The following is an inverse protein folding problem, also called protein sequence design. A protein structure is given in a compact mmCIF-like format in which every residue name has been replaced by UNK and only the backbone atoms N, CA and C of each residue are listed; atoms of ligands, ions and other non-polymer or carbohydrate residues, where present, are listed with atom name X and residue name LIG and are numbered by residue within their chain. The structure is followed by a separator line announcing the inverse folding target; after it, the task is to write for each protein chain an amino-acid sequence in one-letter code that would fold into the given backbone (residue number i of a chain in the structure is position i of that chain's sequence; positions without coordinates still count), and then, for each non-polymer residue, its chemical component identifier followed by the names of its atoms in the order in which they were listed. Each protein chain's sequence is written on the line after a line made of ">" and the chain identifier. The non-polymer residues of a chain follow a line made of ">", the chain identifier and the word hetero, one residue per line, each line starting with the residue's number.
data_IF_803793966025
#
_entry.id   IF_803793966025
#
_cell.length_a   1.000
_cell.length_b   1.000
_cell.length_c   1.000
_cell.angle_alpha   90.00
_cell.angle_beta   90.00
_cell.angle_gamma   90.00
#
_symmetry.space_group_name_H-M   'P 1'
#
loop_
_entity.id
_entity.type
_entity.pdbx_description
1 polymer ?
#
# COMPACT_ATOMS: atom_id res chain seq x y z
N UNK A 1 -29.86 4.87 26.04
CA UNK A 1 -30.21 4.70 24.21
C UNK A 1 -28.78 5.98 24.10
N UNK A 2 -27.61 5.24 23.06
CA UNK A 2 -26.90 6.45 22.72
C UNK A 2 -27.36 6.94 21.52
N UNK A 3 -26.89 8.18 21.68
CA UNK A 3 -28.18 9.72 20.12
C UNK A 3 -27.29 8.52 19.07
N UNK A 4 -27.95 8.64 17.98
CA UNK A 4 -27.71 7.85 17.03
C UNK A 4 -25.93 8.87 16.19
N UNK A 5 -24.66 8.10 15.83
CA UNK A 5 -23.99 9.39 15.23
C UNK A 5 -24.71 10.06 14.18
N UNK A 6 -24.02 11.23 14.25
CA UNK A 6 -24.34 11.52 13.21
C UNK A 6 -23.95 11.86 11.72
N UNK A 7 -22.65 10.72 11.92
CA UNK A 7 -21.97 11.08 10.46
C UNK A 7 -21.87 9.14 9.99
N UNK A 8 -21.15 9.19 9.00
CA UNK A 8 -21.13 7.11 8.17
C UNK A 8 -19.53 7.26 8.89
N UNK A 9 -19.58 6.57 9.63
CA UNK A 9 -18.15 5.64 10.18
C UNK A 9 -17.15 5.67 9.12
N UNK A 10 -17.64 4.56 8.23
CA UNK A 10 -17.05 3.96 7.20
C UNK A 10 -16.20 5.20 6.13
N UNK A 11 -17.23 5.93 5.98
CA UNK A 11 -17.21 6.86 5.23
C UNK A 11 -15.63 8.06 5.64
N UNK A 12 -16.12 8.43 7.88
CA UNK A 12 -14.92 8.89 7.94
C UNK A 12 -13.51 8.13 7.87
N UNK A 13 -13.52 6.63 7.56
CA UNK A 13 -12.42 5.75 8.11
C UNK A 13 -11.40 6.43 6.63
N UNK A 14 -12.39 6.09 5.26
CA UNK A 14 -11.62 6.16 4.22
C UNK A 14 -11.52 7.81 4.10
N UNK A 15 -11.88 9.01 4.52
CA UNK A 15 -11.31 10.23 4.18
C UNK A 15 -10.07 10.06 5.44
N UNK A 16 -10.22 9.86 7.12
CA UNK A 16 -8.57 9.41 7.47
C UNK A 16 -7.34 8.67 6.68
N UNK A 17 -8.29 7.85 6.25
CA UNK A 17 -6.52 6.98 6.07
C UNK A 17 -6.37 7.79 4.66
N UNK A 18 -7.35 8.53 3.61
CA UNK A 18 -6.69 9.43 2.60
C UNK A 18 -6.15 10.37 3.27
N UNK A 19 -6.56 11.27 4.32
CA UNK A 19 -5.43 12.17 4.99
C UNK A 19 -3.89 11.34 5.67
N UNK A 20 -4.14 11.05 6.01
CA UNK A 20 -2.67 10.56 6.56
C UNK A 20 -1.94 9.69 5.34
N UNK A 21 -2.41 9.08 4.35
CA UNK A 21 -2.05 8.85 3.13
C UNK A 21 -0.79 9.66 2.54
N UNK A 22 -1.59 11.07 2.62
CA UNK A 22 -1.35 11.96 2.02
C UNK A 22 -0.20 13.34 2.66
N UNK A 23 -0.38 13.20 3.79
CA UNK A 23 -0.04 14.51 5.17
C UNK A 23 1.49 13.41 5.60
N UNK A 24 1.12 12.26 5.88
CA UNK A 24 1.72 11.34 6.52
C UNK A 24 1.21 11.43 8.29
N UNK A 25 1.31 10.37 8.95
CA UNK A 25 0.76 10.13 10.26
C UNK A 25 1.51 11.45 11.72
N UNK A 26 2.66 11.22 11.56
CA UNK A 26 3.18 12.97 11.90
C UNK A 26 2.59 14.36 11.57
N UNK A 27 2.63 14.34 10.53
CA UNK A 27 2.20 15.85 10.33
C UNK A 27 0.66 15.53 10.03
N UNK A 28 -0.37 14.73 9.90
CA UNK A 28 -1.35 14.73 10.08
C UNK A 28 -1.68 15.33 12.08
N UNK A 29 -2.66 15.95 12.11
CA UNK A 29 -3.39 16.93 13.60
C UNK A 29 -4.92 16.13 13.55
N UNK A 30 -5.13 16.29 14.98
CA UNK A 30 -6.24 15.83 15.13
C UNK A 30 -7.44 17.28 14.34
N UNK A 31 -6.86 18.37 14.35
CA UNK A 31 -7.28 19.69 14.07
C UNK A 31 -7.71 19.29 12.32
N UNK A 32 -6.87 18.62 11.42
CA UNK A 32 -6.89 18.24 10.32
C UNK A 32 -7.91 16.94 10.00
N UNK A 33 -8.12 16.16 11.17
CA UNK A 33 -8.78 15.14 10.75
C UNK A 33 -10.41 15.53 10.97
N UNK A 34 -10.22 16.47 12.18
CA UNK A 34 -12.19 16.93 12.67
C UNK A 34 -12.59 17.97 11.19
N UNK A 35 -11.61 18.70 10.76
CA UNK A 35 -11.99 19.61 9.78
C UNK A 35 -12.44 18.54 8.23
N UNK A 36 -11.21 17.98 8.32
CA UNK A 36 -11.32 17.28 6.99
C UNK A 36 -13.01 16.01 6.82
N UNK A 37 -13.26 15.41 8.22
CA UNK A 37 -14.13 14.53 8.16
C UNK A 37 -15.26 15.11 8.84
N UNK A 38 -15.31 16.49 9.34
CA UNK A 38 -16.95 17.40 9.57
C UNK A 38 -17.27 17.29 11.01
N UNK A 39 -16.38 16.22 11.56
CA UNK A 39 -17.05 16.18 12.90
C UNK A 39 -16.17 17.02 14.20
N UNK A 40 -16.93 16.73 15.22
CA UNK A 40 -16.17 17.67 16.41
C UNK A 40 -15.02 16.12 17.00
N UNK A 41 -14.24 16.75 17.76
CA UNK A 41 -12.90 16.37 18.67
C UNK A 41 -13.58 14.96 18.95
N UNK A 42 -14.53 15.51 20.29
CA UNK A 42 -15.44 14.43 20.99
C UNK A 42 -15.76 13.26 20.28
N UNK A 43 -16.58 13.58 19.23
CA UNK A 43 -16.91 13.19 18.28
C UNK A 43 -15.91 11.82 17.46
N UNK A 44 -14.86 12.44 17.50
CA UNK A 44 -13.45 11.62 16.84
C UNK A 44 -13.11 10.55 17.51
N UNK A 45 -12.88 11.02 19.18
CA UNK A 45 -12.13 10.44 19.94
C UNK A 45 -13.73 9.59 20.65
N UNK A 46 -14.90 9.44 20.92
CA UNK A 46 -15.56 8.79 20.99
C UNK A 46 -15.84 7.11 19.68
N UNK A 47 -15.61 7.77 18.30
CA UNK A 47 -15.63 6.87 17.12
C UNK A 47 -14.32 5.65 16.54
N UNK A 48 -13.28 6.57 16.84
CA UNK A 48 -12.09 6.16 16.86
C UNK A 48 -11.13 5.61 17.87
N UNK A 49 -11.41 6.51 19.40
CA UNK A 49 -10.14 6.14 20.55
C UNK A 49 -9.53 7.60 20.10
N UNK A 50 -7.90 7.57 20.00
CA UNK A 50 -7.41 8.28 20.03
C UNK A 50 -6.29 8.32 18.26
N UNK A 51 -5.85 9.21 18.17
CA UNK A 51 -5.10 9.41 16.37
C UNK A 51 -4.50 7.60 16.35
N UNK A 52 -3.44 7.50 17.16
CA UNK A 52 -2.83 6.12 16.75
C UNK A 52 -3.87 5.04 16.44
N UNK A 53 -4.67 4.61 17.35
CA UNK A 53 -5.82 3.64 17.05
C UNK A 53 -6.76 3.98 15.66
N UNK A 54 -7.05 5.41 15.32
CA UNK A 54 -7.84 5.69 14.24
C UNK A 54 -6.79 5.11 12.76
N UNK A 55 -4.97 5.39 12.89
CA UNK A 55 -4.14 5.62 11.90
C UNK A 55 -4.06 3.58 12.10
N UNK A 56 -4.34 2.84 13.01
CA UNK A 56 -4.42 1.29 12.84
C UNK A 56 -5.24 1.39 12.10
N UNK A 57 -6.46 1.71 12.58
CA UNK A 57 -7.89 1.25 11.34
C UNK A 57 -7.84 1.43 10.30
N UNK A 58 -7.16 3.14 9.93
CA UNK A 58 -6.76 3.28 8.10
C UNK A 58 -5.99 2.39 7.84
N UNK A 59 -5.03 2.22 8.04
CA UNK A 59 -3.72 1.08 7.74
C UNK A 59 -4.87 -0.13 7.50
N UNK A 60 -5.19 -0.77 8.32
CA UNK A 60 -5.92 -1.91 8.57
C UNK A 60 -7.17 -1.98 7.07
N UNK A 61 -7.87 -1.02 7.23
CA UNK A 61 -8.64 -0.59 5.69
C UNK A 61 -7.86 -0.20 4.25
N UNK A 62 -6.91 -0.33 4.59
CA UNK A 62 -6.21 0.13 3.69
C UNK A 62 -6.08 -1.28 2.83
N UNK A 63 -5.31 -1.88 3.82
CA UNK A 63 -4.61 -3.70 3.39
C UNK A 63 -5.61 -4.27 2.97
N UNK A 64 -6.86 -4.26 3.41
CA UNK A 64 -8.45 -5.02 2.92
C UNK A 64 -8.95 -4.53 1.44
N UNK A 65 -7.89 -3.97 1.28
CA UNK A 65 -8.60 -3.27 -0.30
C UNK A 65 -8.30 -5.00 -1.16
N UNK A 66 -9.33 -5.64 -1.82
CA UNK A 66 -8.90 -6.89 -2.73
C UNK A 66 -8.09 -6.43 -3.64
N UNK A 67 -7.97 -5.44 -4.76
CA UNK A 67 -6.82 -4.68 -5.77
C UNK A 67 -5.68 -4.40 -4.81
N UNK A 68 -5.49 -5.01 -3.69
CA UNK A 68 -4.12 -4.80 -3.23
C UNK A 68 -2.63 -5.43 -4.12
N UNK A 69 -1.59 -4.59 -3.89
CA UNK A 69 -0.27 -4.67 -4.75
C UNK A 69 -0.18 -6.01 -4.59
N UNK A 70 0.24 -6.39 -3.23
CA UNK A 70 0.66 -8.04 -2.67
C UNK A 70 -0.31 -9.11 -2.90
N UNK A 71 -1.39 -9.27 -3.36
CA UNK A 71 -2.49 -10.00 -3.44
C UNK A 71 -2.74 -10.16 -4.76
N UNK A 72 -1.97 -8.65 -5.57
CA UNK A 72 -2.25 -9.18 -7.43
C UNK A 72 -1.23 -10.18 -7.93
N UNK A 73 -0.35 -10.77 -6.90
CA UNK A 73 0.86 -11.79 -7.38
C UNK A 73 -0.13 -13.41 -6.99
N UNK A 74 -0.93 -13.16 -6.38
CA UNK A 74 -1.27 -14.63 -6.22
C UNK A 74 -1.92 -15.99 -7.33
N UNK A 75 -2.18 -15.04 -8.06
CA UNK A 75 -2.86 -16.02 -9.38
C UNK A 75 -1.09 -16.53 -10.33
N UNK A 76 -0.36 -15.68 -10.36
CA UNK A 76 0.52 -16.53 -10.99
C UNK A 76 1.05 -17.52 -10.75
N UNK A 77 1.82 -18.23 -11.56
CA UNK A 77 2.03 -20.07 -11.77
C UNK A 77 3.65 -19.87 -11.88
N UNK A 78 4.33 -18.72 -12.11
CA UNK A 78 6.13 -18.55 -11.77
C UNK A 78 6.23 -17.41 -11.06
N UNK A 79 7.07 -17.52 -10.74
CA UNK A 79 7.85 -16.18 -9.86
C UNK A 79 7.84 -14.72 -10.83
N UNK A 80 8.23 -15.17 -12.35
CA UNK A 80 8.00 -13.92 -13.18
C UNK A 80 6.35 -13.35 -13.82
N UNK A 81 5.44 -14.75 -13.72
CA UNK A 81 4.56 -14.00 -13.48
C UNK A 81 4.01 -13.21 -12.12
N UNK A 82 4.03 -14.14 -10.76
CA UNK A 82 3.71 -13.40 -9.62
C UNK A 82 4.21 -12.10 -9.37
N UNK A 83 5.64 -11.67 -9.79
CA UNK A 83 6.21 -9.93 -9.97
C UNK A 83 5.76 -9.39 -11.38
N UNK A 84 5.23 -9.65 -12.44
CA UNK A 84 4.54 -8.97 -13.36
C UNK A 84 3.11 -8.72 -13.05
N UNK A 85 2.72 -9.50 -12.10
CA UNK A 85 1.39 -9.23 -11.80
C UNK A 85 1.27 -7.70 -10.62
N UNK A 86 2.45 -8.19 -9.62
CA UNK A 86 2.38 -6.82 -8.90
C UNK A 86 3.23 -5.86 -9.11
N UNK A 87 4.24 -6.09 -9.82
CA UNK A 87 4.14 -4.80 -10.65
C UNK A 87 3.61 -4.08 -11.31
N UNK A 88 2.73 -4.78 -12.42
CA UNK A 88 1.84 -3.98 -12.95
C UNK A 88 0.52 -3.54 -12.49
N UNK A 89 0.11 -4.30 -11.16
CA UNK A 89 -1.21 -3.33 -10.37
C UNK A 89 -0.06 -1.80 -9.86
N UNK A 90 0.81 -2.34 -9.06
CA UNK A 90 1.18 -1.10 -8.75
C UNK A 90 1.71 0.17 -9.75
N UNK A 91 2.13 -0.29 -10.75
CA UNK A 91 2.17 0.98 -11.96
C UNK A 91 0.91 1.69 -12.03
N UNK A 92 -0.53 0.71 -11.75
CA UNK A 92 -2.16 1.54 -11.95
C UNK A 92 -1.82 1.90 -10.80
N UNK A 93 -2.02 1.25 -9.59
CA UNK A 93 -2.16 2.21 -8.85
C UNK A 93 -1.77 3.03 -7.96
N UNK A 94 -0.03 3.26 -8.17
CA UNK A 94 0.37 4.43 -7.89
C UNK A 94 0.55 5.79 -8.55
N UNK A 95 0.00 5.47 -9.79
CA UNK A 95 -0.12 6.48 -10.56
C UNK A 95 -1.83 6.89 -10.11
N UNK A 96 -2.47 6.24 -9.79
CA UNK A 96 -3.90 6.81 -10.15
C UNK A 96 -4.32 8.40 -9.40
N UNK A 97 -5.43 9.01 -10.00
CA UNK A 97 -5.74 10.18 -9.54
C UNK A 97 -7.23 9.94 -8.61
N UNK A 98 -7.60 8.43 -8.51
CA UNK A 98 -8.68 8.32 -7.42
C UNK A 98 -8.20 8.33 -6.13
N UNK A 99 -7.22 7.95 -5.79
CA UNK A 99 -6.28 8.68 -4.34
C UNK A 99 -5.10 9.35 -4.59
N UNK A 100 -4.63 9.65 -2.98
CA UNK A 100 -3.04 9.86 -2.99
C UNK A 100 -1.81 8.88 -4.09
N UNK A 101 -1.30 9.30 -4.53
CA UNK A 101 -0.14 9.09 -5.24
C UNK A 101 0.61 8.23 -4.66
N UNK A 102 1.29 6.80 -4.69
CA UNK A 102 2.35 5.53 -4.48
C UNK A 102 1.41 5.02 -3.32
N UNK A 103 1.80 4.98 -2.28
CA UNK A 103 1.24 3.36 -1.55
C UNK A 103 1.44 4.00 0.10
N UNK A 104 0.33 3.86 0.66
CA UNK A 104 0.06 4.36 2.17
C UNK A 104 1.52 3.60 3.34
N UNK A 105 1.57 2.59 3.32
CA UNK A 105 2.35 0.93 3.41
C UNK A 105 3.82 1.44 3.34
N UNK A 106 3.92 2.17 1.96
CA UNK A 106 5.10 2.23 1.86
C UNK A 106 5.98 3.82 1.84
N UNK A 107 5.13 4.68 1.90
CA UNK A 107 5.84 5.91 2.40
C UNK A 107 5.40 6.43 3.81
N UNK A 108 5.15 5.32 4.53
CA UNK A 108 5.13 5.87 6.12
C UNK A 108 5.74 5.00 7.04
N UNK A 109 7.22 5.15 7.64
CA UNK A 109 7.88 5.02 8.33
C UNK A 109 7.56 4.59 9.16
N UNK A 110 6.22 4.33 9.82
CA UNK A 110 5.87 3.92 11.46
C UNK A 110 5.44 2.58 10.70
N UNK A 111 5.19 1.84 9.30
CA UNK A 111 4.76 1.01 8.87
C UNK A 111 5.92 -0.19 8.58
N UNK A 112 6.88 -0.12 9.48
CA UNK A 112 7.91 -0.64 8.61
C UNK A 112 6.93 -2.63 8.96
N UNK A 113 6.97 -2.68 9.91
CA UNK A 113 5.97 -4.08 10.66
C UNK A 113 4.95 -4.36 9.38
N UNK A 114 4.37 -3.66 8.96
CA UNK A 114 3.45 -3.93 7.67
C UNK A 114 4.48 -4.50 6.22
N UNK A 115 5.31 -3.27 5.94
CA UNK A 115 6.45 -3.73 5.08
C UNK A 115 7.55 -5.30 5.54
N UNK A 116 7.22 -5.15 6.52
CA UNK A 116 8.12 -6.60 6.22
C UNK A 116 7.51 -7.87 6.24
N UNK A 117 5.58 -8.10 6.80
CA UNK A 117 4.80 -8.32 6.68
C UNK A 117 4.13 -8.70 5.08
N UNK A 118 4.26 -7.66 4.43
CA UNK A 118 3.97 -7.84 3.12
C UNK A 118 5.37 -8.79 2.17
N UNK A 119 6.30 -8.22 2.52
CA UNK A 119 7.37 -9.25 1.97
C UNK A 119 7.38 -10.66 2.22
N UNK A 120 7.56 -11.29 3.47
CA UNK A 120 7.15 -12.11 3.41
C UNK A 120 6.34 -12.80 3.11
N UNK A 121 4.96 -12.33 2.74
CA UNK A 121 3.75 -13.29 1.83
C UNK A 121 4.07 -12.77 0.79
N UNK A 122 5.00 -12.40 0.12
CA UNK A 122 5.94 -12.62 -1.18
C UNK A 122 6.67 -13.55 -1.13
N UNK A 123 7.37 -13.91 -0.38
CA UNK A 123 8.27 -14.70 -0.26
C UNK A 123 7.78 -16.14 -0.38
N UNK A 124 6.55 -16.24 0.45
CA UNK A 124 5.62 -17.66 0.97
C UNK A 124 5.12 -17.63 -0.68
N UNK A 125 4.66 -16.90 -1.62
CA UNK A 125 3.97 -16.80 -2.60
C UNK A 125 4.76 -17.27 -3.42
N UNK A 126 6.06 -16.74 -3.78
CA UNK A 126 7.37 -17.55 -4.63
C UNK A 126 7.75 -18.82 -4.33
N UNK A 127 7.82 -19.25 -3.12
CA UNK A 127 7.94 -20.57 -2.87
C UNK A 127 7.59 -21.46 -3.09
N UNK A 128 5.78 -21.02 -3.38
CA UNK A 128 5.23 -22.20 -3.62
C UNK A 128 5.25 -22.20 -5.45
N UNK A 129 5.32 -21.52 -6.32
CA UNK A 129 5.61 -21.35 -7.50
C UNK A 129 6.67 -21.35 -7.94
N UNK A 130 7.28 -22.11 -9.78
CA UNK A 130 8.21 -22.68 -10.16
C UNK A 130 9.35 -21.07 -10.14
N UNK A 131 10.39 -21.04 -9.82
CA UNK A 131 11.74 -20.68 -10.10
C UNK A 131 12.10 -20.02 -11.58
N UNK A 132 11.69 -19.70 -12.70
CA UNK A 132 12.09 -20.37 -13.97
C UNK A 132 12.99 -18.96 -14.52
N UNK A 133 13.94 -19.08 -13.52
CA UNK A 133 15.42 -17.95 -13.51
C UNK A 133 16.65 -18.87 -13.59
N UNK A 134 17.84 -18.44 -14.47
CA UNK A 134 18.83 -19.39 -14.52
C UNK A 134 19.82 -19.51 -14.06
N UNK A 135 19.41 -18.21 -13.05
CA UNK A 135 20.23 -17.90 -11.88
C UNK A 135 19.47 -18.59 -11.09
N UNK A 136 20.20 -19.04 -9.86
CA UNK A 136 19.79 -19.16 -8.61
C UNK A 136 19.25 -18.74 -7.47
N UNK A 137 18.01 -17.54 -7.88
CA UNK A 137 17.77 -16.98 -6.67
C UNK A 137 16.43 -17.46 -5.98
N UNK A 138 17.22 -17.33 -4.40
CA UNK A 138 15.70 -17.77 -3.79
C UNK A 138 14.84 -16.21 -3.63
N UNK A 139 13.43 -17.60 -3.16
CA UNK A 139 12.29 -16.68 -3.20
C UNK A 139 12.20 -15.56 -2.25
N UNK A 140 13.49 -15.23 -1.09
CA UNK A 140 13.34 -14.44 -0.11
C UNK A 140 13.99 -13.07 -0.73
N UNK A 141 15.20 -13.39 -1.51
CA UNK A 141 16.02 -12.34 -2.68
C UNK A 141 14.84 -11.61 -3.56
N UNK A 142 14.50 -12.52 -4.00
CA UNK A 142 13.42 -11.78 -5.06
C UNK A 142 11.83 -11.21 -4.35
N UNK A 143 11.75 -11.49 -3.19
CA UNK A 143 10.52 -10.68 -2.39
C UNK A 143 11.36 -9.40 -1.87
N UNK A 144 12.65 -9.59 -2.05
CA UNK A 144 13.06 -8.39 -1.19
C UNK A 144 13.80 -7.42 -2.55
N UNK A 145 13.97 -8.16 -3.60
CA UNK A 145 14.16 -6.91 -4.80
C UNK A 145 12.56 -6.40 -5.03
N UNK A 146 11.59 -7.13 -5.19
CA UNK A 146 10.19 -6.57 -5.33
C UNK A 146 9.53 -5.26 -4.33
N UNK A 147 9.76 -5.90 -3.13
CA UNK A 147 9.49 -4.22 -2.52
C UNK A 147 10.38 -3.69 -2.18
N UNK A 148 11.75 -3.91 -2.22
CA UNK A 148 12.52 -3.02 -2.66
C UNK A 148 12.21 -1.76 -4.00
N UNK A 149 11.80 -2.37 -5.02
CA UNK A 149 11.21 -1.65 -6.17
C UNK A 149 9.81 -1.13 -6.23
N UNK A 150 9.26 -1.66 -5.92
CA UNK A 150 7.69 -1.63 -4.98
C UNK A 150 8.02 -0.25 -4.14
N UNK A 151 9.02 -0.17 -2.79
CA UNK A 151 9.05 1.52 -2.51
C UNK A 151 9.28 2.40 -3.26
N UNK A 152 10.46 2.00 -4.34
CA UNK A 152 10.98 3.01 -5.51
C UNK A 152 10.05 3.42 -5.99
N UNK A 153 9.40 2.89 -6.88
CA UNK A 153 8.00 3.10 -7.95
C UNK A 153 6.67 3.82 -6.93
N UNK A 154 6.36 3.29 -6.16
CA UNK A 154 5.36 4.93 -4.69
C UNK A 154 6.58 6.13 -4.75
N UNK A 155 7.44 6.10 -4.54
CA UNK A 155 8.44 7.20 -4.46
C UNK A 155 8.02 8.06 -5.75
N UNK A 156 8.68 7.34 -6.47
CA UNK A 156 8.63 8.18 -7.75
C UNK A 156 7.25 8.10 -8.19
N UNK A 157 6.33 7.58 -7.93
CA UNK A 157 4.86 8.07 -8.28
C UNK A 157 4.54 9.13 -7.73
N UNK A 158 4.91 9.50 -6.20
CA UNK A 158 4.73 10.60 -4.90
C UNK A 158 5.15 12.16 -5.82
N UNK A 159 6.39 11.79 -6.62
CA UNK A 159 7.68 12.58 -7.13
C UNK A 159 6.58 13.00 -8.34
N UNK A 160 5.23 12.69 -9.06
CA UNK A 160 4.78 13.22 -10.11
C UNK A 160 5.31 11.88 -11.33
N UNK A 161 5.79 11.53 -11.25
CA UNK A 161 5.94 9.99 -12.42
C UNK A 161 4.62 9.89 -12.72
N UNK A 162 3.76 9.53 -14.14
CA UNK A 162 3.25 8.83 -14.59
C UNK A 162 3.14 7.17 -14.82
N UNK A 163 1.86 6.71 -15.17
CA UNK A 163 1.89 5.31 -15.03
C UNK A 163 2.35 4.83 -16.09
N UNK A 164 3.11 5.02 -17.60
CA UNK A 164 4.03 4.91 -18.40
C UNK A 164 5.29 4.99 -17.84
N UNK A 165 5.57 6.37 -17.27
CA UNK A 165 7.12 6.27 -16.77
C UNK A 165 7.13 5.32 -15.44
N UNK A 166 6.67 4.66 -14.63
CA UNK A 166 6.17 3.37 -13.70
C UNK A 166 6.62 2.41 -14.70
N UNK A 167 5.78 1.99 -15.48
CA UNK A 167 5.92 0.51 -16.48
C UNK A 167 7.05 0.76 -17.14
N UNK A 168 7.99 1.58 -17.31
CA UNK A 168 9.45 1.50 -17.97
C UNK A 168 10.03 1.28 -17.30
N UNK A 169 10.33 1.45 -15.86
CA UNK A 169 10.72 1.12 -14.64
C UNK A 169 10.76 -0.97 -14.68
N UNK A 170 9.50 -0.94 -14.31
CA UNK A 170 8.89 -2.05 -14.01
C UNK A 170 9.21 -2.86 -14.91
N UNK A 171 9.22 -2.80 -16.36
CA UNK A 171 9.86 -3.41 -17.71
C UNK A 171 11.15 -4.13 -17.78
N UNK A 172 12.36 -2.26 -17.27
CA UNK A 172 13.73 -3.12 -16.66
C UNK A 172 13.96 -4.05 -15.75
N UNK A 173 13.06 -3.85 -14.88
CA UNK A 173 13.20 -4.77 -13.65
C UNK A 173 12.30 -6.35 -13.91
N UNK A 174 11.77 -6.30 -14.84
CA UNK A 174 11.30 -7.56 -15.37
C UNK A 174 12.29 -7.97 -16.23
N UNK A 175 13.37 -8.00 -17.19
CA UNK A 175 14.55 -8.34 -17.23
C UNK A 175 15.40 -9.24 -16.61
N UNK A 176 15.29 -8.56 -15.47
CA UNK A 176 15.92 -9.46 -14.27
C UNK A 176 15.62 -11.35 -13.70
N UNK A 177 14.62 -11.13 -14.48
CA UNK A 177 13.47 -12.50 -14.06
C UNK A 177 13.57 -13.22 -15.74
N UNK A 178 13.50 -12.62 -16.19
CA UNK A 178 13.70 -13.55 -17.83
C UNK A 178 15.12 -13.86 -17.81
N UNK A 179 16.14 -14.95 -17.36
CA UNK A 179 17.10 -15.22 -17.99
C UNK A 179 16.67 -16.68 -18.81
#
# INVERSE_FOLDING_TARGET
>A
MGRPRSFDRDTALDQAMRLFWEHGYEQTSIADLTQELGISAPSLYAAFGDKQALFKEAVAHYEANPASVTTAGTAGTTAHEVLRMMLNRACQEYASEAHPRGCLVNSAPELTGNRNQNRAITADQLRKVAIDTETSIDAETLAAFTHALLVGLSSYARDGADEEQLRRVAELAMRVTRA
#
